data_IF_982662038804
#
_entry.id   IF_982662038804
#
_cell.length_a   1.000
_cell.length_b   1.000
_cell.length_c   1.000
_cell.angle_alpha   90.00
_cell.angle_beta   90.00
_cell.angle_gamma   90.00
#
_symmetry.space_group_name_H-M   'P 1'
#
loop_
_entity.id
_entity.type
_entity.pdbx_description
1 polymer ?
#
# COMPACT_ATOMS: atom_id res chain seq x y z
N UNK A 1 7.60 34.26 14.87
CA UNK A 1 8.77 33.38 13.79
C UNK A 1 8.57 31.93 14.30
N UNK A 2 7.38 31.05 14.19
CA UNK A 2 7.07 29.61 14.08
C UNK A 2 7.97 29.27 13.74
N UNK A 3 8.47 28.06 14.76
CA UNK A 3 9.44 26.83 14.42
C UNK A 3 8.59 25.82 13.41
N UNK A 4 8.86 25.42 12.39
CA UNK A 4 8.88 24.59 11.73
C UNK A 4 8.98 23.36 11.19
N UNK A 5 10.32 23.12 12.17
CA UNK A 5 10.53 21.54 12.50
C UNK A 5 9.59 20.44 12.86
N UNK A 6 8.65 21.25 13.93
CA UNK A 6 7.88 20.33 15.19
C UNK A 6 6.39 19.34 14.25
N UNK A 7 6.20 19.64 12.72
CA UNK A 7 5.28 19.17 12.24
C UNK A 7 5.45 17.68 11.42
N UNK A 8 7.00 17.24 11.28
CA UNK A 8 6.97 16.12 10.70
C UNK A 8 6.40 15.00 11.97
N UNK A 9 5.52 15.13 12.48
CA UNK A 9 5.27 14.07 13.87
C UNK A 9 5.80 12.76 13.21
N UNK A 10 6.70 12.50 13.26
CA UNK A 10 7.07 10.59 12.89
C UNK A 10 5.36 9.38 12.85
N UNK A 11 4.76 9.70 11.89
CA UNK A 11 4.15 8.58 11.61
C UNK A 11 4.30 7.33 12.08
N UNK A 12 5.00 6.42 13.21
CA UNK A 12 5.38 5.48 13.86
C UNK A 12 4.65 4.75 13.07
N UNK A 13 5.14 3.56 11.98
CA UNK A 13 4.32 2.74 11.51
C UNK A 13 4.17 1.66 11.90
N UNK A 14 2.69 1.84 12.40
CA UNK A 14 2.55 0.35 13.43
C UNK A 14 2.18 -0.78 12.70
N UNK A 15 3.65 -1.28 13.12
CA UNK A 15 3.63 -2.57 12.82
C UNK A 15 2.35 -4.04 12.98
N UNK A 16 1.87 -4.21 11.75
CA UNK A 16 0.70 -4.18 11.48
C UNK A 16 0.42 -6.03 11.87
N UNK A 17 -0.35 -6.58 12.91
CA UNK A 17 -0.36 -7.99 13.67
C UNK A 17 -0.79 -8.45 11.88
N UNK A 18 -0.05 -10.12 11.94
CA UNK A 18 -0.64 -10.85 11.26
C UNK A 18 -1.92 -11.21 10.55
N UNK A 19 -3.21 -10.57 12.02
CA UNK A 19 -4.14 -10.77 11.65
C UNK A 19 -4.59 -9.64 10.37
N UNK A 20 -4.07 -8.16 10.60
CA UNK A 20 -4.90 -7.36 10.45
C UNK A 20 -4.20 -7.06 8.87
N UNK A 21 -2.90 -7.92 8.92
CA UNK A 21 -2.07 -8.20 7.26
C UNK A 21 -3.43 -9.35 6.90
N UNK A 22 -3.57 -10.31 6.81
CA UNK A 22 -5.04 -11.19 6.33
C UNK A 22 -6.29 -10.42 5.66
N UNK A 23 -6.38 -9.48 7.01
CA UNK A 23 -7.57 -8.39 6.43
C UNK A 23 -7.11 -7.75 5.45
N UNK A 24 -5.89 -7.07 5.22
CA UNK A 24 -5.92 -6.49 4.52
C UNK A 24 -5.22 -6.91 3.13
N UNK A 25 -4.77 -8.43 2.80
CA UNK A 25 -4.58 -8.93 1.82
C UNK A 25 -6.05 -9.08 0.91
N UNK A 26 -7.26 -9.75 1.83
CA UNK A 26 -8.29 -9.85 1.82
C UNK A 26 -8.90 -8.88 0.91
N UNK A 27 -9.00 -7.42 1.30
CA UNK A 27 -9.27 -6.06 0.76
C UNK A 27 -8.98 -5.73 -0.37
N UNK A 28 -7.28 -6.08 -0.80
CA UNK A 28 -6.71 -6.24 -1.47
C UNK A 28 -7.05 -6.73 -2.81
N UNK A 29 -7.52 -7.96 -2.32
CA UNK A 29 -7.88 -8.98 -3.19
C UNK A 29 -9.45 -8.84 -4.29
N UNK A 30 -10.27 -8.36 -3.08
CA UNK A 30 -11.47 -7.88 -3.44
C UNK A 30 -11.17 -6.47 -3.92
N UNK A 31 -10.63 -5.53 -4.51
CA UNK A 31 -10.42 -4.41 -4.77
C UNK A 31 -9.67 -5.33 -6.35
N UNK A 32 -8.95 -5.80 -6.75
CA UNK A 32 -8.61 -6.28 -7.75
C UNK A 32 -9.33 -7.31 -8.64
N UNK A 33 -10.33 -8.04 -7.91
CA UNK A 33 -11.37 -8.84 -8.50
C UNK A 33 -12.66 -7.97 -8.98
N UNK A 34 -13.18 -7.09 -8.28
CA UNK A 34 -14.22 -6.20 -8.47
C UNK A 34 -14.35 -4.86 -7.90
N UNK A 35 -13.06 -4.15 -8.23
CA UNK A 35 -12.97 -2.65 -8.42
C UNK A 35 -13.46 -2.40 -6.98
N UNK A 36 -14.03 -0.67 -6.62
CA UNK A 36 -13.85 -0.30 -6.11
C UNK A 36 -15.21 -0.37 -4.89
N UNK A 37 -16.54 -1.13 -5.88
CA UNK A 37 -17.53 -1.36 -5.71
C UNK A 37 -17.80 -2.56 -4.89
N UNK A 38 -16.55 -3.49 -5.31
CA UNK A 38 -16.92 -4.77 -4.28
C UNK A 38 -15.92 -4.39 -3.06
N UNK A 39 -15.17 -3.30 -2.71
CA UNK A 39 -14.35 -2.70 -1.30
C UNK A 39 -15.43 -2.27 -0.70
N UNK A 40 -16.27 -2.66 0.35
CA UNK A 40 -17.25 -2.19 1.41
C UNK A 40 -16.95 -3.10 2.57
N UNK A 41 -17.04 -2.45 3.63
CA UNK A 41 -16.88 -3.28 5.10
C UNK A 41 -17.39 -4.26 5.38
N UNK A 42 -18.63 -4.28 4.40
CA UNK A 42 -18.98 -5.86 4.75
C UNK A 42 -18.67 -7.02 4.07
N UNK A 43 -18.23 -6.74 2.67
CA UNK A 43 -17.38 -7.50 1.90
C UNK A 43 -16.25 -7.96 2.57
N UNK A 44 -15.50 -6.69 2.87
CA UNK A 44 -14.30 -6.72 3.75
C UNK A 44 -14.33 -8.08 4.83
N UNK A 45 -15.51 -7.75 5.80
CA UNK A 45 -15.62 -8.42 6.89
C UNK A 45 -16.30 -10.09 6.57
N UNK A 46 -16.84 -10.27 5.47
CA UNK A 46 -16.96 -11.52 5.31
C UNK A 46 -15.77 -12.17 4.55
N UNK A 47 -15.12 -11.60 3.86
CA UNK A 47 -13.68 -12.47 2.82
C UNK A 47 -12.80 -12.78 3.67
N UNK A 48 -12.43 -11.86 5.31
CA UNK A 48 -11.23 -11.86 5.74
C UNK A 48 -11.95 -12.72 7.14
N UNK A 49 -13.38 -13.14 7.18
CA UNK A 49 -14.12 -13.78 8.93
C UNK A 49 -13.78 -12.85 9.98
N UNK A 50 -13.94 -11.57 9.58
CA UNK A 50 -14.20 -10.77 10.93
C UNK A 50 -15.36 -9.87 11.22
N UNK A 51 -15.49 -9.06 12.09
CA UNK A 51 -16.61 -8.59 12.77
C UNK A 51 -16.39 -6.92 11.83
N UNK A 52 -17.11 -6.21 11.38
CA UNK A 52 -17.26 -4.87 11.04
C UNK A 52 -16.26 -4.01 12.39
N UNK A 53 -17.03 -3.96 13.54
CA UNK A 53 -16.39 -3.11 14.37
C UNK A 53 -15.13 -3.69 14.62
N UNK A 54 -14.31 -4.72 14.41
CA UNK A 54 -13.15 -5.64 14.35
C UNK A 54 -12.23 -4.71 13.81
N UNK A 55 -12.88 -4.43 12.30
CA UNK A 55 -12.00 -2.99 11.26
C UNK A 55 -12.30 -1.57 11.49
N UNK A 56 -13.28 -1.41 12.12
CA UNK A 56 -13.42 0.06 12.62
C UNK A 56 -12.57 0.04 13.60
N UNK A 57 -12.33 -0.69 14.39
CA UNK A 57 -11.53 -0.51 15.77
C UNK A 57 -9.80 -0.38 15.06
N UNK A 58 -9.48 -1.56 13.79
CA UNK A 58 -8.24 -1.36 13.46
C UNK A 58 -7.18 -0.42 12.88
N UNK A 59 -8.68 0.41 12.08
CA UNK A 59 -8.80 1.03 10.83
C UNK A 59 -8.72 2.51 10.77
N UNK A 60 -9.93 2.51 11.89
CA UNK A 60 -10.79 3.97 12.06
C UNK A 60 -12.13 3.88 10.69
N UNK A 61 -11.81 4.65 9.93
CA UNK A 61 -13.39 5.09 8.75
C UNK A 61 -12.44 4.41 7.46
N UNK A 62 -13.62 4.22 6.50
CA UNK A 62 -13.46 3.87 5.22
C UNK A 62 -11.85 4.40 4.42
N UNK A 63 -11.57 5.50 5.01
CA UNK A 63 -9.94 6.41 4.21
C UNK A 63 -8.83 5.49 5.03
N UNK A 64 -9.34 5.56 6.41
CA UNK A 64 -8.30 5.11 7.33
C UNK A 64 -7.93 3.56 6.62
N UNK A 65 -8.74 3.00 6.72
CA UNK A 65 -8.82 1.47 5.54
C UNK A 65 -7.99 1.04 3.90
N UNK A 66 -8.26 2.48 3.78
CA UNK A 66 -7.72 2.83 2.11
C UNK A 66 -6.14 3.25 2.80
N UNK A 67 -5.87 3.93 3.68
CA UNK A 67 -4.73 4.68 3.83
C UNK A 67 -3.75 3.36 4.64
N UNK A 68 -3.99 2.25 4.69
CA UNK A 68 -3.53 1.19 5.39
C UNK A 68 -3.15 -0.14 4.42
N UNK A 69 -4.45 -0.01 3.67
CA UNK A 69 -3.96 -0.92 2.57
C UNK A 69 -2.96 -0.73 1.17
N UNK A 70 -2.71 0.55 1.30
CA UNK A 70 -1.52 1.34 0.50
C UNK A 70 -0.11 1.43 1.31
N UNK A 71 0.06 1.60 2.44
CA UNK A 71 0.73 1.78 3.39
C UNK A 71 1.63 0.27 3.12
N UNK A 72 0.28 -0.93 3.46
CA UNK A 72 0.88 -2.33 3.32
C UNK A 72 1.25 -2.88 2.10
N UNK A 73 0.74 -1.78 1.10
CA UNK A 73 1.17 -2.94 -0.68
C UNK A 73 2.77 -2.30 -0.27
N UNK A 74 2.84 -1.06 -0.33
CA UNK A 74 4.07 -0.36 -0.10
C UNK A 74 5.11 -0.97 0.57
N UNK A 75 5.31 -1.88 1.69
CA UNK A 75 6.26 -2.43 2.33
C UNK A 75 5.94 -4.13 2.18
N UNK A 76 5.58 -4.22 0.75
CA UNK A 76 5.57 -5.62 0.56
C UNK A 76 6.23 -5.45 -0.79
N UNK A 77 6.64 -4.02 -1.14
CA UNK A 77 7.82 -3.87 -2.40
C UNK A 77 9.25 -3.66 -1.89
N UNK A 78 10.15 -4.53 -2.33
CA UNK A 78 11.36 -4.51 -1.74
C UNK A 78 12.26 -3.69 -2.58
N UNK A 79 12.96 -2.78 -2.15
CA UNK A 79 13.96 -1.68 -2.08
C UNK A 79 14.94 -3.06 -2.59
N UNK A 80 16.26 -3.34 -3.27
CA UNK A 80 17.21 -4.00 -3.80
C UNK A 80 18.37 -3.19 -3.39
N UNK A 81 19.53 -2.89 -1.83
CA UNK A 81 20.06 -2.25 -1.75
C UNK A 81 21.10 -2.86 -2.94
N UNK A 82 21.67 -1.27 -3.14
CA UNK A 82 22.98 -0.78 -4.23
C UNK A 82 24.65 -1.18 -3.01
N UNK A 83 24.84 -2.04 -3.19
CA UNK A 83 26.08 -2.44 -2.52
C UNK A 83 27.43 -1.49 -3.09
N UNK A 84 27.44 0.11 -2.76
CA UNK A 84 28.20 0.47 -2.57
C UNK A 84 29.79 0.58 -2.61
N UNK A 85 30.21 -0.44 -2.44
CA UNK A 85 31.73 -0.51 -2.24
C UNK A 85 32.33 -1.44 -3.23
N UNK A 86 31.49 -1.56 -4.34
CA UNK A 86 32.29 -2.18 -5.65
C UNK A 86 31.37 -1.38 -6.90
N UNK A 87 31.17 -0.28 -7.07
CA UNK A 87 30.47 0.33 -8.02
C UNK A 87 31.43 0.60 -9.09
N UNK A 88 31.66 -0.26 -10.32
CA UNK A 88 32.36 0.61 -11.44
C UNK A 88 30.80 0.55 -12.33
N UNK A 89 30.98 1.10 -13.87
CA UNK A 89 30.20 0.99 -14.95
C UNK A 89 29.29 0.41 -15.31
N UNK A 90 29.92 -0.89 -15.10
CA UNK A 90 29.27 -1.89 -15.74
C UNK A 90 28.31 -2.57 -14.42
N UNK A 91 28.65 -2.78 -13.44
CA UNK A 91 27.73 -3.08 -11.74
C UNK A 91 26.53 -1.94 -12.00
N UNK A 92 27.09 -0.61 -12.26
CA UNK A 92 26.30 0.63 -12.14
C UNK A 92 24.99 0.21 -12.77
N UNK A 93 25.31 0.22 -14.10
CA UNK A 93 24.13 -0.08 -15.18
C UNK A 93 23.46 -1.10 -15.21
N UNK A 94 24.04 -2.64 -14.76
CA UNK A 94 23.44 -3.45 -14.42
C UNK A 94 22.31 -3.40 -13.38
N UNK A 95 22.75 -2.93 -12.30
CA UNK A 95 21.99 -2.28 -11.48
C UNK A 95 21.14 -1.65 -10.75
N UNK A 96 21.16 -0.41 -12.14
CA UNK A 96 19.92 0.40 -12.62
C UNK A 96 19.12 -0.42 -14.18
N UNK A 97 19.36 -1.33 -14.22
CA UNK A 97 18.52 -2.05 -15.28
C UNK A 97 17.71 -2.88 -14.52
N UNK A 98 18.23 -3.55 -13.73
CA UNK A 98 17.46 -4.94 -12.46
C UNK A 98 16.43 -3.44 -11.61
N UNK A 99 17.12 -2.44 -11.45
CA UNK A 99 15.69 -1.56 -10.40
C UNK A 99 14.62 -1.12 -11.59
N UNK A 100 14.65 -0.56 -12.87
CA UNK A 100 14.16 -0.78 -13.66
C UNK A 100 13.16 -1.18 -14.20
N UNK A 101 13.76 -2.86 -14.29
CA UNK A 101 12.78 -4.42 -14.69
C UNK A 101 11.90 -4.21 -13.20
N UNK A 102 12.69 -4.50 -12.35
CA UNK A 102 11.55 -4.48 -11.08
C UNK A 102 10.58 -3.41 -10.63
N UNK A 103 10.73 -1.86 -10.91
CA UNK A 103 10.52 -0.85 -10.45
C UNK A 103 8.90 -0.95 -11.96
N UNK A 104 9.36 -1.78 -13.06
CA UNK A 104 8.56 -1.60 -14.49
C UNK A 104 7.15 -2.83 -13.53
N UNK A 105 7.73 -3.89 -12.98
CA UNK A 105 7.05 -5.51 -12.83
C UNK A 105 6.28 -5.12 -11.59
N UNK A 106 6.27 -3.82 -10.15
CA UNK A 106 5.62 -3.26 -9.46
C UNK A 106 4.56 -2.50 -9.79
N UNK A 107 4.71 -1.54 -10.54
CA UNK A 107 3.74 -0.44 -11.45
C UNK A 107 3.01 -0.53 -12.31
N UNK A 108 3.44 -1.71 -12.82
CA UNK A 108 2.37 -2.91 -14.25
C UNK A 108 1.48 -4.13 -13.38
N UNK A 109 1.83 -4.01 -11.87
CA UNK A 109 1.41 -4.84 -11.30
C UNK A 109 -0.56 -4.79 -10.65
N UNK A 110 -1.40 -6.01 -10.94
CA UNK A 110 -2.41 -6.03 -11.13
C UNK A 110 -3.03 -4.94 -9.31
N UNK A 111 -2.31 -5.15 -8.45
CA UNK A 111 -2.78 -4.68 -6.82
C UNK A 111 -2.40 -3.02 -7.28
N UNK A 112 -1.26 -2.58 -7.68
CA UNK A 112 -0.61 -1.56 -8.32
C UNK A 112 -1.52 -0.28 -9.25
N UNK A 113 -2.14 -0.86 -10.29
CA UNK A 113 -2.89 -0.78 -11.12
C UNK A 113 -4.42 -0.33 -10.19
N UNK A 114 -5.09 -1.60 -9.21
CA UNK A 114 -6.16 -1.41 -8.97
C UNK A 114 -6.29 -0.23 -8.10
N UNK A 115 -5.20 0.08 -7.13
CA UNK A 115 -5.14 1.40 -6.43
C UNK A 115 -5.16 2.64 -6.90
N UNK A 116 -4.40 2.30 -7.91
CA UNK A 116 -4.17 4.02 -8.62
C UNK A 116 -5.53 4.60 -8.98
N UNK A 117 -6.17 3.74 -9.43
CA UNK A 117 -7.61 3.25 -10.42
C UNK A 117 -8.73 4.00 -8.82
N UNK A 118 -8.52 2.77 -7.97
CA UNK A 118 -8.94 3.60 -6.87
C UNK A 118 -8.97 5.19 -6.62
N UNK A 119 -7.56 5.36 -6.21
CA UNK A 119 -7.30 6.53 -5.87
C UNK A 119 -7.72 7.71 -6.92
N UNK A 120 -7.62 7.42 -8.32
CA UNK A 120 -7.99 8.24 -9.45
C UNK A 120 -9.73 8.62 -9.29
N UNK A 121 -10.59 7.54 -8.91
CA UNK A 121 -11.95 7.48 -8.63
C UNK A 121 -12.35 8.25 -7.44
N UNK A 122 -11.13 8.15 -6.49
CA UNK A 122 -12.09 8.61 -5.38
C UNK A 122 -11.96 10.44 -5.36
N UNK A 123 -10.71 11.01 -6.12
CA UNK A 123 -10.11 12.26 -6.37
C UNK A 123 -11.15 13.02 -7.25
N UNK A 124 -11.39 12.42 -8.58
CA UNK A 124 -13.25 12.81 -9.36
C UNK A 124 -14.07 13.04 -8.74
N UNK A 125 -14.47 12.02 -7.70
CA UNK A 125 -15.42 11.85 -6.67
C UNK A 125 -16.27 13.18 -6.26
N UNK A 126 -14.90 13.73 -5.38
CA UNK A 126 -14.74 15.01 -4.48
C UNK A 126 -15.62 14.59 -3.09
N UNK A 127 -15.24 13.62 -2.67
CA UNK A 127 -15.15 12.44 -1.62
C UNK A 127 -14.03 12.02 -0.94
#
# INVERSE_FOLDING_TARGET
MTDTGDELQAHKQQVLSPRQNDVLEQALRLLVEGGDRALTTASIARAANCSKESLYKWFGDRDGLLTAMVRWQASKVRVVPLAREKLDAESLFSSLEHFARDWLLVLSGRTSIALNRLAVSHAASGR
#
